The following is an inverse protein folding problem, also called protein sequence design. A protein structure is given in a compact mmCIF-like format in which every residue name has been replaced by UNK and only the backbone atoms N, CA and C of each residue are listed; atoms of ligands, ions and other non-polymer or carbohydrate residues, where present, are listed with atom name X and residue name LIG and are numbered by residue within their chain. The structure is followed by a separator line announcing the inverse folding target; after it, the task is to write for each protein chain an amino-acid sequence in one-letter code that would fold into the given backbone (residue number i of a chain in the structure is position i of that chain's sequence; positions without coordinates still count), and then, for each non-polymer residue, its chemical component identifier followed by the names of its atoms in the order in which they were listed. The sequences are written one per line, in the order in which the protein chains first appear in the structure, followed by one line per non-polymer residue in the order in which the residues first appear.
data_IF_932028140581
#
_entry.id   IF_932028140581
#
_cell.length_a   1.000
_cell.length_b   1.000
_cell.length_c   1.000
_cell.angle_alpha   90.00
_cell.angle_beta   90.00
_cell.angle_gamma   90.00
#
_symmetry.space_group_name_H-M   'P 1'
#
loop_
_entity.id
_entity.type
_entity.pdbx_description
1 polymer ?
#
# COMPACT_ATOMS: atom_id res chain seq x y z
N UNK A 1 30.21 26.61 13.98
CA UNK A 1 28.94 26.10 14.35
C UNK A 1 28.33 25.49 12.66
N UNK A 2 28.19 23.95 12.70
CA UNK A 2 27.74 23.91 11.05
C UNK A 2 26.21 23.86 11.69
N UNK A 3 25.78 24.10 10.62
CA UNK A 3 24.44 23.85 10.29
C UNK A 3 24.40 22.34 9.47
N UNK A 4 23.60 21.44 10.23
CA UNK A 4 23.14 20.09 9.37
C UNK A 4 21.91 20.65 8.58
N UNK A 5 22.25 19.48 7.46
CA UNK A 5 20.30 19.87 6.71
C UNK A 5 19.57 19.00 7.01
N UNK A 6 18.50 19.58 7.69
CA UNK A 6 17.32 18.78 7.91
C UNK A 6 17.23 18.42 6.57
N UNK A 7 17.13 17.16 5.96
CA UNK A 7 16.28 16.44 5.42
C UNK A 7 14.77 16.76 5.91
N UNK A 8 14.30 17.82 5.55
CA UNK A 8 12.66 17.54 5.65
C UNK A 8 11.77 16.58 5.41
N UNK A 9 11.32 15.79 5.92
CA UNK A 9 10.17 15.14 5.38
C UNK A 9 9.39 15.12 4.28
N UNK A 10 9.66 16.43 3.58
CA UNK A 10 9.19 16.50 1.99
C UNK A 10 9.37 16.15 0.76
N UNK A 11 10.82 15.63 0.75
CA UNK A 11 11.58 15.11 -0.59
C UNK A 11 10.80 14.52 -1.04
N UNK A 12 9.93 13.20 -0.66
CA UNK A 12 9.67 11.78 -0.81
C UNK A 12 8.38 12.54 -1.94
N UNK A 13 7.50 13.26 -1.36
CA UNK A 13 6.16 13.48 -2.34
C UNK A 13 6.87 14.44 -3.51
N UNK A 14 7.70 15.02 -3.55
CA UNK A 14 7.99 15.71 -4.88
C UNK A 14 8.51 15.29 -6.05
N UNK A 15 8.95 13.47 -5.46
CA UNK A 15 9.63 12.83 -6.51
C UNK A 15 8.76 11.94 -7.23
N UNK A 16 8.31 12.18 -8.40
CA UNK A 16 7.33 11.19 -8.98
C UNK A 16 7.68 9.78 -8.91
N UNK A 17 7.15 8.50 -8.55
CA UNK A 17 7.20 7.20 -9.14
C UNK A 17 7.02 6.85 -10.61
N UNK A 18 7.90 6.36 -11.25
CA UNK A 18 7.82 6.27 -12.61
C UNK A 18 7.65 4.32 -13.11
N UNK A 19 9.33 3.83 -12.43
CA UNK A 19 8.69 2.35 -12.72
C UNK A 19 8.56 1.33 -11.53
N UNK A 20 8.32 0.45 -11.29
CA UNK A 20 7.81 -0.80 -10.75
C UNK A 20 8.93 -0.57 -9.26
N UNK A 21 10.43 -0.74 -9.82
CA UNK A 21 11.36 0.01 -8.95
C UNK A 21 11.32 0.65 -7.96
N UNK A 22 11.03 2.07 -8.45
CA UNK A 22 10.70 3.36 -8.02
C UNK A 22 9.42 3.30 -6.92
N UNK A 23 8.56 2.21 -7.07
CA UNK A 23 7.42 2.44 -6.17
C UNK A 23 7.22 1.29 -5.13
N UNK A 24 8.88 0.25 -5.41
CA UNK A 24 9.17 -0.88 -4.73
C UNK A 24 9.84 0.15 -3.58
N UNK A 25 10.88 0.88 -4.05
CA UNK A 25 11.88 2.10 -2.98
C UNK A 25 10.95 2.97 -2.29
N UNK A 26 9.87 3.09 -3.13
CA UNK A 26 9.31 4.10 -2.16
C UNK A 26 8.51 3.74 -1.19
N UNK A 27 7.52 2.61 -1.43
CA UNK A 27 6.96 1.79 -0.64
C UNK A 27 8.20 1.10 0.57
N UNK A 28 9.42 0.72 0.33
CA UNK A 28 10.13 0.71 1.21
C UNK A 28 10.65 1.34 2.61
N UNK A 29 10.66 2.71 1.78
CA UNK A 29 10.89 3.95 2.63
C UNK A 29 9.71 4.51 3.59
N UNK A 30 8.39 4.22 3.12
CA UNK A 30 7.50 4.82 4.19
C UNK A 30 7.17 3.71 5.14
N UNK A 31 6.87 2.23 4.84
CA UNK A 31 6.45 1.35 5.14
C UNK A 31 7.18 0.61 6.53
N UNK A 32 8.85 0.45 5.63
CA UNK A 32 9.45 -0.15 6.41
C UNK A 32 9.48 -1.87 6.52
N UNK A 33 10.57 -2.42 7.37
CA UNK A 33 10.01 -4.22 8.04
C UNK A 33 9.10 -3.75 8.72
N UNK A 34 7.95 -4.71 8.95
CA UNK A 34 7.12 -5.11 9.61
C UNK A 34 7.33 -5.05 11.14
N UNK A 35 6.63 -3.76 11.95
CA UNK A 35 6.53 -3.81 13.48
C UNK A 35 4.69 -4.28 14.01
N UNK A 36 4.16 -4.34 13.60
CA UNK A 36 3.06 -4.82 13.54
C UNK A 36 1.89 -4.82 12.61
N UNK A 37 0.63 -5.89 12.78
CA UNK A 37 -0.23 -6.29 11.79
C UNK A 37 -1.15 -5.19 11.57
N UNK A 38 -0.79 -4.49 10.46
CA UNK A 38 -1.61 -3.36 9.72
C UNK A 38 -1.60 -3.79 8.32
N UNK A 39 -2.69 -2.55 7.49
CA UNK A 39 -2.38 -2.67 6.17
C UNK A 39 -2.53 -0.95 5.93
N UNK A 40 -1.36 -0.76 4.59
CA UNK A 40 -1.39 0.85 4.46
C UNK A 40 -1.81 0.70 3.23
N UNK A 41 -2.21 2.07 2.98
CA UNK A 41 -2.73 2.50 2.06
C UNK A 41 -2.03 3.56 1.65
N UNK A 42 -1.47 3.79 0.19
CA UNK A 42 -0.99 4.73 -0.30
C UNK A 42 -1.70 5.14 -1.49
N UNK A 43 -1.57 6.44 -2.08
CA UNK A 43 -2.10 6.41 -3.05
C UNK A 43 -1.42 8.06 -4.28
N UNK A 44 -1.20 7.55 -5.29
CA UNK A 44 -0.67 7.83 -6.21
C UNK A 44 -1.46 8.80 -7.32
N UNK A 45 -1.38 9.83 -7.54
CA UNK A 45 -1.68 10.55 -9.15
C UNK A 45 -1.69 9.95 -10.07
N UNK A 46 -2.19 10.41 -11.44
CA UNK A 46 -1.60 9.83 -13.12
C UNK A 46 -0.27 10.17 -13.10
N UNK A 47 0.11 11.23 -12.68
CA UNK A 47 1.87 11.50 -12.92
C UNK A 47 2.70 11.10 -11.55
N UNK A 48 2.06 9.96 -11.25
CA UNK A 48 3.08 9.49 -10.11
C UNK A 48 3.85 10.21 -8.52
N UNK A 49 3.03 11.28 -8.83
CA UNK A 49 3.19 11.94 -7.40
C UNK A 49 2.55 11.36 -6.00
N UNK A 50 3.34 10.83 -4.80
CA UNK A 50 2.28 10.26 -3.77
C UNK A 50 1.61 11.28 -2.76
N UNK A 51 0.29 10.87 -3.26
CA UNK A 51 -0.76 11.99 -1.76
C UNK A 51 -0.27 12.02 -0.34
N UNK A 52 -0.24 12.90 0.18
CA UNK A 52 0.05 12.73 1.22
C UNK A 52 -0.91 12.14 2.28
N UNK A 53 -1.86 11.29 1.86
CA UNK A 53 -2.08 10.36 2.55
C UNK A 53 -1.90 9.31 2.68
N UNK A 54 -1.59 8.64 4.45
CA UNK A 54 -1.40 7.40 4.50
C UNK A 54 -2.26 7.15 5.48
N UNK A 55 -3.05 5.85 5.19
CA UNK A 55 -4.55 5.55 5.97
C UNK A 55 -3.97 4.19 6.66
N UNK A 56 -3.26 3.50 8.22
CA UNK A 56 -3.28 2.85 8.52
C UNK A 56 -4.75 1.96 9.11
N UNK A 57 -4.60 0.67 8.58
CA UNK A 57 -5.97 -0.02 8.81
C UNK A 57 -5.09 -1.26 9.99
N UNK A 58 -5.85 -0.92 11.43
CA UNK A 58 -5.46 -1.60 12.32
C UNK A 58 -5.88 -3.04 12.52
N UNK A 59 -5.82 -3.83 12.92
CA UNK A 59 -5.75 -5.72 13.05
C UNK A 59 -6.42 -5.74 12.02
N UNK A 60 -5.65 -5.98 10.65
CA UNK A 60 -6.67 -6.74 9.24
C UNK A 60 -6.58 -7.95 9.69
N UNK A 61 -7.82 -8.77 9.75
CA UNK A 61 -7.92 -10.33 9.98
C UNK A 61 -6.74 -11.38 9.72
N UNK A 62 -6.14 -11.89 10.73
CA UNK A 62 -5.22 -13.08 10.69
C UNK A 62 -5.32 -13.93 10.00
N UNK A 63 -6.53 -14.50 9.24
CA UNK A 63 -6.95 -15.42 8.46
C UNK A 63 -7.34 -15.00 7.18
N UNK A 64 -7.98 -16.39 6.43
CA UNK A 64 -9.18 -16.11 5.10
C UNK A 64 -9.06 -14.94 5.22
N UNK A 65 -9.28 -13.57 4.27
CA UNK A 65 -10.15 -12.52 4.05
C UNK A 65 -11.13 -13.03 3.32
N UNK A 66 -12.16 -12.33 3.42
CA UNK A 66 -13.60 -12.58 3.75
C UNK A 66 -13.96 -11.66 2.20
N UNK A 67 -14.65 -11.29 1.57
CA UNK A 67 -14.75 -11.00 0.23
C UNK A 67 -15.23 -10.07 0.68
N UNK A 68 -16.71 -9.83 1.67
CA UNK A 68 -16.89 -8.67 1.96
C UNK A 68 -15.76 -7.71 3.05
N UNK A 69 -15.02 -8.22 3.57
CA UNK A 69 -14.33 -7.08 4.41
C UNK A 69 -13.43 -7.03 3.25
N UNK A 70 -12.62 -7.32 2.11
CA UNK A 70 -12.43 -6.85 1.21
C UNK A 70 -13.34 -6.03 0.57
N UNK A 71 -14.28 -6.25 0.27
CA UNK A 71 -15.36 -4.71 0.03
C UNK A 71 -15.44 -3.64 0.17
N UNK A 72 -15.40 -3.76 1.73
CA UNK A 72 -15.82 -2.75 2.45
C UNK A 72 -14.65 -1.43 3.21
N UNK A 73 -13.16 -2.83 3.15
CA UNK A 73 -12.22 -1.79 2.99
C UNK A 73 -12.00 -0.82 1.61
N UNK A 74 -11.91 -1.94 0.41
CA UNK A 74 -11.71 -0.56 -1.25
C UNK A 74 -12.75 0.53 -1.19
N UNK A 75 -14.21 0.12 -0.57
CA UNK A 75 -15.18 1.15 -0.57
C UNK A 75 -14.48 2.31 0.04
N UNK A 76 -14.11 2.13 1.61
CA UNK A 76 -13.49 3.15 2.30
C UNK A 76 -12.47 3.79 1.41
N UNK A 77 -11.95 3.00 1.11
CA UNK A 77 -10.46 3.75 0.16
C UNK A 77 -10.79 4.57 -0.85
N UNK A 78 -11.86 4.01 -1.47
CA UNK A 78 -12.64 4.93 -2.79
C UNK A 78 -13.24 6.31 -2.60
N UNK A 79 -13.58 6.02 -1.13
CA UNK A 79 -14.31 7.58 -0.26
C UNK A 79 -12.50 8.33 0.00
N UNK A 80 -11.79 7.71 0.41
CA UNK A 80 -10.89 8.47 1.24
C UNK A 80 -9.80 9.65 -0.31
N UNK A 81 -9.93 8.30 -1.55
CA UNK A 81 -9.42 9.11 -2.56
C UNK A 81 -10.40 10.11 -3.14
N UNK A 82 -11.65 10.20 -3.25
CA UNK A 82 -12.62 10.86 -4.17
C UNK A 82 -12.64 12.57 -2.99
N UNK A 83 -12.47 12.24 -1.88
CA UNK A 83 -12.56 13.20 -1.24
C UNK A 83 -10.87 14.24 -0.99
N UNK A 84 -9.35 13.61 -1.79
CA UNK A 84 -8.63 14.27 -2.35
C UNK A 84 -8.62 14.94 -3.44
N UNK A 85 -9.98 14.89 -4.19
CA UNK A 85 -10.08 15.77 -5.47
C UNK A 85 -9.52 15.34 -6.48
N UNK A 86 -8.50 14.00 -6.51
CA UNK A 86 -7.55 13.52 -7.48
C UNK A 86 -7.93 11.83 -7.95
N UNK A 87 -7.78 12.05 -9.64
CA UNK A 87 -7.70 10.64 -10.50
C UNK A 87 -6.10 9.25 -9.26
N UNK A 88 -6.75 8.92 -8.15
CA UNK A 88 -5.46 8.33 -7.83
C UNK A 88 -5.61 6.76 -7.73
N UNK A 89 -4.54 6.06 -7.96
CA UNK A 89 -4.88 5.06 -7.96
C UNK A 89 -3.82 4.36 -6.43
N UNK A 90 -4.24 3.23 -5.71
CA UNK A 90 -3.98 3.03 -4.66
C UNK A 90 -2.80 1.90 -4.49
N UNK A 91 -1.67 1.92 -3.64
CA UNK A 91 -1.03 0.69 -3.39
C UNK A 91 -1.16 0.20 -2.04
N UNK A 92 -1.21 -1.12 -1.77
CA UNK A 92 -1.77 -1.68 -0.62
C UNK A 92 -0.29 -2.35 -0.18
N UNK A 93 -0.53 -2.54 1.33
CA UNK A 93 0.82 -2.97 2.22
C UNK A 93 0.64 -3.44 3.44
N UNK A 94 0.75 -5.28 3.16
CA UNK A 94 0.00 -6.16 4.34
C UNK A 94 1.31 -6.05 5.13
N UNK A 95 1.02 -5.51 6.42
CA UNK A 95 2.16 -6.16 7.76
C UNK A 95 2.27 -7.59 8.30
N UNK A 96 3.14 -8.20 8.16
CA UNK A 96 3.51 -9.44 8.98
C UNK A 96 4.66 -9.29 9.71
N UNK A 97 4.70 -8.80 10.86
CA UNK A 97 6.02 -9.07 11.74
C UNK A 97 6.03 -10.23 11.94
N UNK A 98 6.00 -11.52 12.36
CA UNK A 98 5.75 -12.89 13.13
C UNK A 98 6.39 -13.33 11.83
N UNK A 99 6.44 -12.87 10.09
CA UNK A 99 7.04 -13.91 9.37
C UNK A 99 8.01 -13.08 8.28
N UNK A 100 8.80 -14.15 7.60
CA UNK A 100 10.61 -13.86 6.67
C UNK A 100 9.71 -14.02 5.61
N UNK A 101 8.68 -14.85 5.43
CA UNK A 101 8.96 -15.60 4.33
C UNK A 101 7.36 -15.19 3.31
N UNK A 102 6.98 -14.99 2.54
CA UNK A 102 5.21 -14.74 1.80
C UNK A 102 4.81 -16.05 1.59
N UNK A 103 3.42 -16.54 2.29
CA UNK A 103 2.87 -17.76 2.11
C UNK A 103 1.46 -17.49 0.82
N UNK A 104 1.07 -18.48 0.89
CA UNK A 104 -0.14 -18.09 0.14
C UNK A 104 -1.06 -17.68 0.76
N UNK A 105 -1.14 -17.42 2.00
CA UNK A 105 -2.21 -16.38 2.41
C UNK A 105 -2.04 -15.03 1.99
N UNK A 106 -1.01 -14.71 1.95
CA UNK A 106 -0.71 -13.72 1.87
C UNK A 106 -1.37 -13.25 0.00
N UNK A 107 -1.07 -14.59 -1.04
CA UNK A 107 -1.39 -14.33 -2.64
C UNK A 107 -2.75 -14.17 -2.29
N UNK A 108 -3.56 -14.91 -1.35
CA UNK A 108 -5.21 -14.83 -1.68
C UNK A 108 -5.69 -13.39 -0.62
N UNK A 109 -4.49 -12.58 0.20
CA UNK A 109 -4.86 -11.25 0.23
C UNK A 109 -4.86 -10.60 -0.85
N UNK A 110 -3.73 -10.42 -1.59
CA UNK A 110 -3.57 -9.97 -2.62
C UNK A 110 -4.45 -9.88 -4.35
N UNK A 111 -5.18 -11.25 -4.45
CA UNK A 111 -5.87 -11.67 -5.07
C UNK A 111 -7.40 -10.97 -5.04
N UNK A 112 -8.01 -11.03 -3.47
CA UNK A 112 -8.81 -10.38 -3.07
C UNK A 112 -8.91 -9.08 -3.05
N UNK A 113 -8.10 -8.45 -2.29
CA UNK A 113 -7.90 -7.14 -2.80
C UNK A 113 -8.28 -6.84 -4.15
N UNK A 114 -7.82 -6.89 -5.01
CA UNK A 114 -7.24 -6.44 -6.13
C UNK A 114 -8.95 -7.02 -6.89
N UNK A 115 -9.75 -7.88 -6.74
CA UNK A 115 -10.78 -8.22 -6.80
C UNK A 115 -11.77 -7.40 -6.74
N UNK A 116 -12.09 -6.92 -5.36
CA UNK A 116 -12.55 -5.88 -4.49
C UNK A 116 -12.12 -4.76 -5.31
N UNK A 117 -11.17 -4.49 -5.41
CA UNK A 117 -10.96 -2.97 -6.29
C UNK A 117 -11.07 -2.71 -7.59
N UNK A 118 -11.27 -4.13 -8.57
CA UNK A 118 -11.44 -3.73 -10.15
C UNK A 118 -12.83 -3.96 -9.92
N UNK A 119 -14.00 -4.54 -8.98
CA UNK A 119 -15.41 -4.43 -8.84
C UNK A 119 -15.68 -3.18 -8.37
N UNK A 120 -15.19 -2.41 -7.80
CA UNK A 120 -15.16 -0.66 -7.01
C UNK A 120 -14.86 0.45 -8.16
N UNK A 121 -13.98 -0.16 -9.40
CA UNK A 121 -13.29 0.76 -10.47
C UNK A 121 -12.32 1.13 -9.74
N UNK A 122 -11.58 1.13 -8.47
CA UNK A 122 -10.17 1.23 -8.05
C UNK A 122 -9.11 0.99 -8.56
N UNK A 123 -8.50 1.67 -9.27
CA UNK A 123 -6.92 1.70 -10.07
C UNK A 123 -6.08 1.27 -8.68
N UNK A 124 -5.04 -0.24 -9.19
CA UNK A 124 -4.32 -0.46 -8.18
C UNK A 124 -3.00 -0.32 -8.97
N UNK A 125 -1.72 0.54 -8.14
CA UNK A 125 -0.85 0.47 -8.50
C UNK A 125 0.38 -0.60 -8.42
N UNK A 126 0.16 -1.19 -6.67
CA UNK A 126 1.11 -2.04 -6.61
C UNK A 126 0.18 -2.34 -5.59
N UNK A 127 0.84 -4.28 -5.21
CA UNK A 127 0.49 -4.71 -3.82
C UNK A 127 1.66 -5.50 -3.50
N UNK A 128 1.85 -4.88 -1.73
CA UNK A 128 3.09 -5.25 -1.23
C UNK A 128 2.58 -6.14 0.31
N UNK A 129 3.68 -6.71 0.43
CA UNK A 129 3.72 -7.23 2.05
C UNK A 129 4.95 -6.64 2.46
N UNK A 130 4.96 -6.31 3.98
CA UNK A 130 5.90 -6.17 4.75
C UNK A 130 6.21 -7.45 5.77
N UNK A 131 7.95 -7.49 5.56
CA UNK A 131 7.75 -8.52 6.93
C UNK A 131 8.82 -8.30 7.45
N UNK A 132 9.26 -9.22 8.93
CA UNK A 132 10.45 -8.61 9.79
C UNK A 132 11.55 -8.32 8.69
N UNK A 133 11.85 -8.61 7.49
CA UNK A 133 13.20 -8.71 6.63
C UNK A 133 12.84 -7.46 5.59
N UNK A 134 11.74 -7.12 5.68
CA UNK A 134 11.49 -5.57 4.24
C UNK A 134 9.91 -5.90 3.78
N UNK A 135 10.11 -4.92 2.81
CA UNK A 135 9.05 -4.71 2.02
C UNK A 135 9.12 -5.69 0.60
N UNK A 136 8.25 -6.61 0.26
CA UNK A 136 8.48 -7.17 -1.04
C UNK A 136 6.84 -7.27 -2.02
N UNK A 137 7.09 -7.36 -3.46
CA UNK A 137 5.91 -7.28 -4.07
C UNK A 137 4.98 -8.53 -3.95
N UNK A 138 3.74 -8.25 -4.44
CA UNK A 138 2.62 -9.37 -4.33
C UNK A 138 2.74 -9.06 -6.40
N UNK A 139 2.28 -10.58 -6.94
CA UNK A 139 1.55 -10.49 -8.64
C UNK A 139 0.24 -10.01 -8.36
N UNK A 140 0.06 -8.77 -9.55
CA UNK A 140 -1.15 -7.66 -9.56
C UNK A 140 -2.29 -8.63 -10.55
N UNK A 141 -2.24 -10.01 -10.24
CA UNK A 141 -3.34 -10.54 -10.71
C UNK A 141 -4.89 -10.71 -10.42
N UNK A 142 -5.60 -10.73 -10.71
CA UNK A 142 -6.96 -10.37 -10.55
C UNK A 142 -7.57 -11.97 -10.37
N UNK A 143 -7.90 -12.36 -9.46
CA UNK A 143 -8.09 -13.78 -9.18
C UNK A 143 -9.39 -14.23 -10.18
#
# INVERSE_FOLDING_TARGET
MTSSPRHSSNDLTEIPVLTDDDLHSRVDTIVGPAVVPQLWLLFFTPLGYQLPVVIPVQDPPTGLPRAEQCTAMVTAMKGAIWETGEDAAAVFVIERPDQTVITDLDQIWARRLLAAAAAADLPVRGVFISLSTGVRPLPLTPG
#
